data_IF_281836429120
#
_entry.id   IF_281836429120
#
_cell.length_a   1.000
_cell.length_b   1.000
_cell.length_c   1.000
_cell.angle_alpha   90.00
_cell.angle_beta   90.00
_cell.angle_gamma   90.00
#
_symmetry.space_group_name_H-M   'P 1'
#
loop_
_entity.id
_entity.type
_entity.pdbx_description
1 polymer ?
#
# COMPACT_ATOMS: atom_id res chain seq x y z
N UNK A 1 -19.96 6.20 -2.38
CA UNK A 1 -20.19 4.96 -3.56
C UNK A 1 -21.23 5.07 -4.55
N UNK A 2 -22.15 5.78 -3.90
CA UNK A 2 -23.76 5.70 -4.60
C UNK A 2 -23.92 6.42 -5.97
N UNK A 3 -22.85 7.59 -5.50
CA UNK A 3 -23.05 8.72 -6.70
C UNK A 3 -21.71 8.78 -7.63
N UNK A 4 -21.12 7.83 -7.66
CA UNK A 4 -19.73 7.59 -8.64
C UNK A 4 -19.93 7.57 -9.91
N UNK A 5 -20.64 6.80 -10.51
CA UNK A 5 -21.42 6.73 -11.43
C UNK A 5 -22.63 7.26 -12.02
N UNK A 6 -23.44 7.95 -11.62
CA UNK A 6 -24.71 8.57 -11.85
C UNK A 6 -24.58 9.45 -13.09
N UNK A 7 -23.63 10.27 -12.95
CA UNK A 7 -23.28 11.18 -14.14
C UNK A 7 -22.71 10.67 -15.49
N UNK A 8 -21.67 9.68 -15.29
CA UNK A 8 -20.71 8.83 -16.21
C UNK A 8 -20.67 7.89 -15.82
N UNK A 9 -20.73 6.55 -16.79
CA UNK A 9 -20.24 5.00 -16.28
C UNK A 9 -18.41 5.09 -16.60
N UNK A 10 -17.74 5.73 -16.54
CA UNK A 10 -16.66 5.80 -17.04
C UNK A 10 -15.48 6.28 -15.58
N UNK A 11 -14.34 5.67 -15.66
CA UNK A 11 -13.61 5.74 -14.24
C UNK A 11 -13.76 6.80 -13.50
N UNK A 12 -13.47 6.85 -12.16
CA UNK A 12 -13.61 7.75 -11.23
C UNK A 12 -11.92 7.23 -10.58
N UNK A 13 -11.51 8.42 -10.68
CA UNK A 13 -10.06 8.71 -9.73
C UNK A 13 -10.33 9.30 -8.46
N UNK A 14 -10.03 8.82 -7.48
CA UNK A 14 -9.99 9.45 -6.26
C UNK A 14 -8.46 9.33 -5.83
N UNK A 15 -7.90 10.88 -5.58
CA UNK A 15 -6.93 11.26 -5.22
C UNK A 15 -6.60 11.51 -4.11
N UNK A 16 -5.86 10.80 -3.10
CA UNK A 16 -5.79 11.13 -1.77
C UNK A 16 -4.79 11.47 -1.44
N UNK A 17 -4.22 12.78 -0.44
CA UNK A 17 -3.35 13.56 0.18
C UNK A 17 -3.35 11.95 1.24
N UNK A 18 -2.64 11.78 1.21
CA UNK A 18 -1.99 10.86 2.79
C UNK A 18 -1.12 11.00 3.84
N UNK A 19 -1.82 11.96 5.11
CA UNK A 19 -0.52 11.72 5.81
C UNK A 19 -0.28 10.93 7.36
N UNK A 20 -1.22 10.13 6.86
CA UNK A 20 -1.59 9.22 7.74
C UNK A 20 -0.36 8.23 8.16
N UNK A 21 -0.45 7.77 9.75
CA UNK A 21 1.30 6.92 9.83
C UNK A 21 0.62 5.39 8.74
N UNK A 22 1.57 4.79 9.27
CA UNK A 22 1.80 3.21 8.13
C UNK A 22 0.44 2.40 8.65
N UNK A 23 0.19 2.22 10.00
CA UNK A 23 -0.99 1.51 10.84
C UNK A 23 -2.30 1.92 9.98
N UNK A 24 -2.52 3.42 9.84
CA UNK A 24 -3.52 4.15 9.73
C UNK A 24 -3.72 3.72 8.28
N UNK A 25 -2.53 3.93 7.31
CA UNK A 25 -2.54 3.51 5.76
C UNK A 25 -3.20 2.35 5.59
N UNK A 26 -2.64 1.36 6.55
CA UNK A 26 -2.95 -0.07 6.46
C UNK A 26 -4.71 -0.02 6.75
N UNK A 27 -4.87 0.53 7.74
CA UNK A 27 -6.69 0.38 7.99
C UNK A 27 -7.27 1.05 6.71
N UNK A 28 -6.86 2.75 6.49
CA UNK A 28 -7.41 2.73 5.29
C UNK A 28 -7.42 2.44 4.08
N UNK A 29 -6.67 1.58 3.56
CA UNK A 29 -6.47 0.33 2.73
C UNK A 29 -7.11 -1.11 2.49
N UNK A 30 -7.75 -1.19 3.35
CA UNK A 30 -8.65 -2.27 4.17
C UNK A 30 -9.96 -1.46 4.15
N UNK A 31 -10.65 -0.28 4.52
CA UNK A 31 -11.80 0.30 4.23
C UNK A 31 -11.99 0.66 3.15
N UNK A 32 -11.04 1.05 2.10
CA UNK A 32 -11.33 1.19 0.48
C UNK A 32 -11.86 -0.10 0.05
N UNK A 33 -11.08 -1.00 0.08
CA UNK A 33 -11.22 -2.40 -0.18
C UNK A 33 -12.75 -2.87 -0.34
N UNK A 34 -12.82 -2.67 0.99
CA UNK A 34 -14.55 -3.10 1.79
C UNK A 34 -15.54 -2.07 0.91
N UNK A 35 -15.30 -0.90 1.09
CA UNK A 35 -15.94 0.14 0.61
C UNK A 35 -16.38 0.18 -1.17
N UNK A 36 -15.39 0.16 -1.72
CA UNK A 36 -15.38 -0.06 -3.01
C UNK A 36 -15.03 -1.46 -3.88
N UNK A 37 -15.48 -2.64 -3.02
CA UNK A 37 -15.35 -3.93 -3.36
C UNK A 37 -16.56 -4.26 -4.91
N UNK A 38 -15.64 -5.07 -5.67
CA UNK A 38 -16.36 -4.78 -7.43
C UNK A 38 -16.41 -3.54 -7.98
N UNK A 39 -15.99 -2.62 -7.80
CA UNK A 39 -15.92 -1.39 -8.03
C UNK A 39 -14.01 -1.14 -8.00
N UNK A 40 -13.33 -1.66 -7.85
CA UNK A 40 -11.94 -1.52 -7.58
C UNK A 40 -11.52 -2.03 -9.35
N UNK A 41 -10.52 -1.72 -9.51
CA UNK A 41 -9.48 -2.27 -10.96
C UNK A 41 -8.70 -4.05 -10.62
N UNK A 42 -8.60 -4.58 -11.96
CA UNK A 42 -8.21 -5.68 -11.40
C UNK A 42 -6.66 -5.56 -11.17
N UNK A 43 -5.84 -6.83 -10.73
CA UNK A 43 -4.57 -6.65 -10.53
C UNK A 43 -3.77 -6.07 -11.93
N UNK A 44 -3.07 -4.94 -12.18
CA UNK A 44 -2.34 -4.95 -13.34
C UNK A 44 -0.59 -5.85 -13.31
N UNK A 45 -0.48 -6.81 -14.33
CA UNK A 45 0.50 -7.56 -14.52
C UNK A 45 1.39 -6.22 -14.98
N UNK A 46 2.30 -6.52 -14.56
CA UNK A 46 4.31 -5.55 -14.90
C UNK A 46 4.10 -6.12 -16.22
N UNK A 47 3.60 -6.91 -17.06
CA UNK A 47 3.94 -7.19 -18.25
C UNK A 47 3.11 -6.54 -19.51
N UNK A 48 2.10 -5.62 -18.93
CA UNK A 48 1.04 -4.65 -19.73
C UNK A 48 2.09 -3.40 -20.07
N UNK A 49 2.23 -3.11 -21.29
CA UNK A 49 3.07 -2.50 -21.96
C UNK A 49 2.58 -1.11 -22.29
N UNK A 50 1.13 -1.27 -22.47
CA UNK A 50 -0.20 0.20 -22.24
C UNK A 50 -1.15 -0.17 -21.18
N UNK A 51 -1.74 1.29 -21.01
CA UNK A 51 -2.75 1.63 -19.63
C UNK A 51 -3.93 1.11 -20.55
N UNK A 52 -4.99 0.30 -19.90
CA UNK A 52 -6.34 0.25 -20.29
C UNK A 52 -6.77 1.33 -20.90
N UNK A 53 -8.20 1.50 -21.86
CA UNK A 53 -8.77 2.42 -22.41
C UNK A 53 -9.59 2.87 -21.32
N UNK A 54 -9.93 3.86 -21.49
CA UNK A 54 -11.34 4.32 -20.12
C UNK A 54 -12.92 3.38 -20.46
N UNK A 55 -13.15 2.85 -21.45
CA UNK A 55 -13.99 1.87 -21.65
C UNK A 55 -13.54 0.38 -21.29
N UNK A 56 -12.72 0.23 -20.68
CA UNK A 56 -11.84 -0.86 -20.46
C UNK A 56 -12.29 -0.79 -18.45
N UNK A 57 -11.59 0.07 -18.50
CA UNK A 57 -12.11 0.69 -16.76
C UNK A 57 -13.44 1.51 -16.67
N UNK A 58 -14.38 1.48 -17.10
CA UNK A 58 -16.19 1.56 -16.68
C UNK A 58 -16.41 1.31 -15.73
N UNK A 59 -17.13 2.02 -14.54
CA UNK A 59 -17.41 1.97 -13.56
C UNK A 59 -16.27 1.07 -12.24
N UNK A 60 -14.97 1.57 -12.35
CA UNK A 60 -13.90 0.99 -11.74
C UNK A 60 -13.30 2.64 -10.92
N UNK A 61 -13.06 2.69 -9.77
CA UNK A 61 -12.38 3.89 -9.00
C UNK A 61 -10.70 3.31 -8.96
N UNK A 62 -10.11 4.22 -9.54
CA UNK A 62 -8.88 4.21 -9.09
C UNK A 62 -8.39 4.90 -8.09
N UNK A 63 -7.72 4.50 -6.87
CA UNK A 63 -7.01 5.27 -6.33
C UNK A 63 -5.47 5.81 -6.24
N UNK A 64 -5.35 6.78 -6.38
CA UNK A 64 -4.02 7.95 -6.86
C UNK A 64 -3.81 8.36 -4.88
N UNK A 65 -2.86 7.38 -4.93
CA UNK A 65 -2.33 7.98 -3.40
C UNK A 65 -0.29 8.59 -3.59
N UNK A 66 -0.23 9.23 -2.49
CA UNK A 66 1.37 9.20 -2.53
C UNK A 66 1.93 8.30 -1.36
N UNK A 67 2.63 7.35 -1.43
CA UNK A 67 2.79 6.03 -0.40
C UNK A 67 4.43 7.04 0.15
N UNK A 68 4.45 7.65 1.19
CA UNK A 68 5.81 8.41 1.82
C UNK A 68 6.60 8.07 2.23
N UNK A 69 6.19 6.31 2.49
CA UNK A 69 7.16 5.34 3.41
C UNK A 69 6.99 4.17 3.54
N UNK A 70 6.13 3.23 2.42
CA UNK A 70 5.69 2.37 1.97
C UNK A 70 6.35 1.49 1.03
N UNK A 71 7.32 0.38 1.36
CA UNK A 71 8.28 -0.30 0.05
C UNK A 71 7.28 -1.15 -0.67
N UNK A 72 7.54 -1.26 -2.12
CA UNK A 72 6.62 -1.67 -3.26
C UNK A 72 6.00 -3.08 -2.57
N UNK A 73 7.31 -3.80 -1.47
CA UNK A 73 6.61 -5.35 -1.46
C UNK A 73 5.58 -5.38 -0.09
N UNK A 74 5.46 -4.13 0.97
CA UNK A 74 4.44 -3.94 1.51
C UNK A 74 3.57 -3.91 0.84
N UNK A 75 2.78 -3.40 0.01
CA UNK A 75 1.88 -3.16 -0.57
C UNK A 75 1.38 -4.47 -1.23
N UNK A 76 2.08 -5.06 -1.64
CA UNK A 76 1.57 -6.66 -2.21
C UNK A 76 1.05 -7.35 -0.80
N UNK A 77 2.06 -7.35 -0.03
CA UNK A 77 1.69 -8.18 1.36
C UNK A 77 0.21 -7.57 1.56
N UNK A 78 0.06 -5.96 1.94
CA UNK A 78 -1.20 -5.46 2.10
C UNK A 78 -2.44 -6.14 1.43
N UNK A 79 -2.27 -6.73 0.39
CA UNK A 79 -3.44 -7.43 -0.43
C UNK A 79 -3.45 -8.66 -0.50
N UNK A 80 -2.89 -9.29 0.63
CA UNK A 80 -2.85 -10.91 0.36
C UNK A 80 -3.00 -11.52 1.96
N UNK A 81 -3.46 -10.34 3.08
CA UNK A 81 -3.86 -10.55 4.17
C UNK A 81 -5.80 -10.73 3.84
N UNK A 82 -5.88 -12.69 3.42
CA UNK A 82 -7.26 -13.11 3.44
C UNK A 82 -7.62 -13.72 5.15
N UNK A 83 -8.14 -13.16 5.75
CA UNK A 83 -8.33 -13.86 7.26
C UNK A 83 -7.32 -14.31 8.01
N UNK A 84 -7.36 -14.11 9.22
CA UNK A 84 -6.92 -14.28 10.72
C UNK A 84 -6.23 -13.59 11.71
N UNK A 85 -7.53 -13.13 12.70
CA UNK A 85 -7.08 -13.12 14.11
C UNK A 85 -6.38 -11.76 14.46
N UNK A 86 -7.27 -11.28 15.66
CA UNK A 86 -6.75 -9.99 16.58
C UNK A 86 -5.58 -10.77 17.84
N UNK A 87 -4.07 -10.06 17.34
CA UNK A 87 -3.62 -10.19 19.02
C UNK A 87 -2.99 -9.07 18.98
N UNK A 88 -3.18 -7.99 20.37
CA UNK A 88 -2.71 -7.22 20.62
C UNK A 88 -1.10 -7.77 21.29
N UNK A 89 0.01 -7.30 21.17
CA UNK A 89 1.05 -7.59 22.09
C UNK A 89 2.67 -6.49 22.01
N UNK A 90 2.42 -5.58 22.92
CA UNK A 90 3.44 -4.94 23.70
C UNK A 90 5.05 -4.24 22.47
N UNK A 91 4.94 -3.20 22.52
CA UNK A 91 6.17 -2.45 22.20
C UNK A 91 7.15 -2.74 22.95
N UNK A 92 8.40 -3.44 22.30
CA UNK A 92 9.50 -3.96 22.52
C UNK A 92 10.75 -3.28 21.69
N UNK A 93 10.83 -2.32 21.67
CA UNK A 93 12.15 -1.43 20.70
C UNK A 93 13.56 -2.41 20.34
N UNK A 94 13.45 -2.88 19.32
CA UNK A 94 14.67 -3.39 18.52
C UNK A 94 15.14 -2.13 18.43
N UNK A 95 16.33 -1.63 18.24
CA UNK A 95 17.08 -0.25 17.87
C UNK A 95 17.97 -1.12 16.32
N UNK A 96 17.64 -1.16 15.44
CA UNK A 96 18.03 -1.37 13.71
C UNK A 96 19.35 -0.53 13.85
N UNK A 97 20.81 -1.01 14.10
CA UNK A 97 22.04 -0.29 13.86
C UNK A 97 22.25 -0.34 12.51
N UNK A 98 22.58 1.28 12.34
CA UNK A 98 22.91 1.40 10.77
C UNK A 98 24.26 0.36 10.17
N UNK A 99 24.71 0.76 9.27
CA UNK A 99 26.37 0.33 8.69
C UNK A 99 27.02 0.76 9.39
N UNK A 100 26.87 2.40 9.66
CA UNK A 100 28.24 3.14 10.05
C UNK A 100 28.79 2.26 11.61
N UNK A 101 27.89 1.82 12.32
CA UNK A 101 28.10 0.90 13.15
C UNK A 101 28.91 -0.54 13.29
N UNK A 102 28.53 -1.04 12.33
CA UNK A 102 29.44 -2.11 11.92
C UNK A 102 30.25 -2.38 11.62
N UNK A 103 30.85 -1.02 10.62
CA UNK A 103 32.17 -0.45 10.10
C UNK A 103 33.50 -0.25 11.67
N UNK A 104 32.63 0.31 12.08
CA UNK A 104 33.78 0.76 13.44
C UNK A 104 34.07 -0.36 14.75
N UNK A 105 33.17 -1.55 14.48
CA UNK A 105 33.56 -2.82 15.08
C UNK A 105 34.56 -4.08 14.19
N UNK A 106 34.37 -3.86 13.44
CA UNK A 106 34.68 -4.26 12.45
C UNK A 106 36.33 -4.28 12.76
N UNK A 107 36.65 -2.91 12.69
CA UNK A 107 37.86 -2.41 12.52
C UNK A 107 38.85 -1.98 13.47
N UNK A 108 38.08 -2.46 14.63
CA UNK A 108 38.38 -2.52 16.23
C UNK A 108 38.94 -3.69 16.10
N UNK A 109 38.01 -5.28 15.84
CA UNK A 109 39.04 -6.22 15.66
C UNK A 109 40.11 -6.88 15.25
N UNK A 110 40.18 -5.77 13.59
CA UNK A 110 41.60 -6.11 12.88
C UNK A 110 42.81 -5.43 13.32
N UNK A 111 42.95 -4.54 14.76
CA UNK A 111 43.89 -4.48 14.84
C UNK A 111 44.14 -4.84 16.65
N UNK A 112 43.68 -6.27 17.00
CA UNK A 112 43.72 -6.83 18.11
C UNK A 112 44.87 -8.17 17.43
#
# INVERSE_FOLDING_TARGET
>A
RDNAFVASPYPLVLSVENHCSREQSIQMSKVFKEAFAGALPPKFTPAMDQLPSPNELKYKILIKTSVSKTTPKELVEITHLEGGERKEEGEDGKKLKNNRDKEKEKEREMME
#
